data_IF_804345311015
#
_entry.id   IF_804345311015
#
_cell.length_a   1.000
_cell.length_b   1.000
_cell.length_c   1.000
_cell.angle_alpha   90.00
_cell.angle_beta   90.00
_cell.angle_gamma   90.00
#
_symmetry.space_group_name_H-M   'P 1'
#
loop_
_entity.id
_entity.type
_entity.pdbx_description
1 polymer ?
#
# COMPACT_ATOMS: atom_id res chain seq x y z
N UNK A 1 -8.87 13.97 -51.32
CA UNK A 1 -10.83 13.62 -50.91
C UNK A 1 -10.14 12.00 -50.07
N UNK A 2 -9.35 11.78 -49.16
CA UNK A 2 -9.65 10.98 -47.95
C UNK A 2 -10.06 11.52 -46.95
N UNK A 3 -11.27 10.98 -46.57
CA UNK A 3 -11.80 11.83 -45.25
C UNK A 3 -11.54 11.20 -43.94
N UNK A 4 -11.14 12.67 -43.54
CA UNK A 4 -11.29 12.85 -42.14
C UNK A 4 -12.61 12.67 -41.28
N UNK A 5 -12.45 10.95 -40.98
CA UNK A 5 -13.43 10.82 -40.15
C UNK A 5 -13.09 10.20 -39.33
N UNK A 6 -12.62 10.70 -38.07
CA UNK A 6 -12.46 9.95 -36.80
C UNK A 6 -13.01 11.07 -36.01
N UNK A 7 -13.87 11.52 -35.87
CA UNK A 7 -14.68 11.59 -34.34
C UNK A 7 -13.92 12.15 -33.34
N UNK A 8 -13.68 13.73 -33.05
CA UNK A 8 -13.64 14.39 -31.97
C UNK A 8 -13.76 13.17 -30.70
N UNK A 9 -12.58 12.78 -30.15
CA UNK A 9 -12.41 12.51 -29.30
C UNK A 9 -11.36 13.38 -28.66
N UNK A 10 -11.93 14.55 -27.79
CA UNK A 10 -10.86 15.64 -27.43
C UNK A 10 -9.40 14.49 -26.71
N UNK A 11 -8.34 15.02 -27.17
CA UNK A 11 -7.26 13.91 -26.93
C UNK A 11 -7.15 13.88 -25.33
N UNK A 12 -7.21 12.99 -24.60
CA UNK A 12 -6.77 13.35 -23.18
C UNK A 12 -6.25 14.42 -23.03
N UNK A 13 -6.15 15.15 -21.87
CA UNK A 13 -5.13 16.33 -21.38
C UNK A 13 -3.85 15.99 -21.39
N UNK A 14 -3.77 14.51 -20.80
CA UNK A 14 -2.32 13.87 -20.75
C UNK A 14 -1.40 13.76 -22.45
N UNK A 15 -2.53 13.68 -23.49
CA UNK A 15 -1.80 13.72 -24.88
C UNK A 15 -1.78 14.94 -25.09
N UNK A 16 -2.63 15.78 -24.95
CA UNK A 16 -2.22 17.10 -25.40
C UNK A 16 -0.53 17.64 -25.38
N UNK A 17 -0.62 17.86 -23.36
CA UNK A 17 0.87 17.74 -22.97
C UNK A 17 1.53 17.21 -23.29
N UNK A 18 1.31 15.86 -23.49
CA UNK A 18 2.41 15.33 -24.64
C UNK A 18 2.71 15.72 -25.99
N UNK A 19 1.90 15.59 -26.92
CA UNK A 19 1.81 16.23 -27.70
C UNK A 19 3.27 17.80 -27.53
N UNK A 20 2.40 18.73 -27.04
CA UNK A 20 3.31 19.92 -26.70
C UNK A 20 4.54 19.88 -26.32
N UNK A 21 5.00 18.97 -25.36
CA UNK A 21 6.38 18.47 -24.59
C UNK A 21 7.17 18.11 -26.01
N UNK A 22 7.01 17.24 -26.60
CA UNK A 22 7.71 16.37 -27.79
C UNK A 22 7.45 17.60 -28.73
N UNK A 23 6.56 18.85 -28.88
CA UNK A 23 7.41 19.77 -29.94
C UNK A 23 7.94 20.45 -29.63
N UNK A 24 8.25 20.94 -28.08
CA UNK A 24 9.08 22.35 -27.38
C UNK A 24 10.25 21.82 -27.27
N UNK A 25 10.49 20.00 -27.29
CA UNK A 25 11.97 19.15 -27.25
C UNK A 25 12.93 18.80 -28.21
N UNK A 26 11.59 18.75 -29.03
CA UNK A 26 12.06 17.68 -30.76
C UNK A 26 12.16 16.87 -30.58
N UNK A 27 11.15 15.80 -29.82
CA UNK A 27 10.81 13.97 -29.78
C UNK A 27 10.13 14.20 -30.53
N UNK A 28 9.87 12.41 -30.95
CA UNK A 28 9.19 12.52 -31.76
C UNK A 28 7.48 11.78 -31.36
N UNK A 29 6.76 12.42 -32.32
CA UNK A 29 5.06 12.62 -31.74
C UNK A 29 4.38 11.14 -32.27
N UNK A 30 4.92 10.06 -31.58
CA UNK A 30 4.56 8.51 -32.07
C UNK A 30 4.28 8.09 -30.77
N UNK A 31 3.30 7.54 -30.80
CA UNK A 31 2.83 6.97 -29.42
C UNK A 31 3.14 7.45 -28.32
N UNK A 32 2.10 8.71 -28.15
CA UNK A 32 2.47 9.53 -26.91
C UNK A 32 1.50 9.07 -25.37
N UNK A 33 1.03 8.22 -25.42
CA UNK A 33 0.49 7.08 -24.29
C UNK A 33 1.66 6.18 -23.88
N UNK A 34 3.13 6.27 -24.74
CA UNK A 34 4.05 5.03 -24.21
C UNK A 34 5.32 6.20 -23.47
N UNK A 35 5.09 7.92 -23.56
CA UNK A 35 5.56 8.64 -22.99
C UNK A 35 5.21 8.66 -21.28
N UNK A 36 3.91 9.02 -21.26
CA UNK A 36 3.41 8.96 -20.13
C UNK A 36 3.42 7.13 -19.25
N UNK A 37 3.45 6.44 -19.94
CA UNK A 37 4.04 5.32 -19.22
C UNK A 37 5.34 4.92 -18.36
N UNK A 38 6.09 5.74 -19.30
CA UNK A 38 7.56 5.71 -19.06
C UNK A 38 8.20 4.60 -19.73
N UNK A 39 7.37 3.95 -20.61
CA UNK A 39 8.09 2.79 -22.03
C UNK A 39 9.30 3.39 -22.29
N UNK A 40 9.26 4.86 -22.91
CA UNK A 40 9.54 5.71 -23.86
C UNK A 40 10.02 6.83 -22.72
N UNK A 41 11.59 5.89 -22.51
CA UNK A 41 12.32 6.91 -20.98
C UNK A 41 12.72 8.65 -21.54
N UNK A 42 12.55 8.64 -22.35
CA UNK A 42 13.45 10.01 -23.35
C UNK A 42 12.39 11.08 -22.41
N UNK A 43 11.21 11.41 -22.21
CA UNK A 43 10.53 12.42 -21.20
C UNK A 43 10.87 12.12 -20.02
N UNK A 44 10.62 11.26 -19.04
CA UNK A 44 11.13 10.49 -17.91
C UNK A 44 12.49 10.63 -17.36
N UNK A 45 13.51 11.49 -18.42
CA UNK A 45 14.79 11.05 -17.72
C UNK A 45 15.20 12.38 -18.16
N UNK A 46 14.57 13.34 -18.57
CA UNK A 46 14.42 14.75 -19.03
C UNK A 46 14.03 15.49 -17.22
N UNK A 47 12.60 14.85 -17.39
CA UNK A 47 11.63 15.14 -16.46
C UNK A 47 11.23 14.64 -15.51
N UNK A 48 12.15 13.82 -14.49
CA UNK A 48 11.58 12.76 -13.71
C UNK A 48 10.54 13.29 -12.47
N UNK A 49 10.03 14.49 -12.70
CA UNK A 49 9.00 15.17 -11.67
C UNK A 49 7.33 14.85 -12.16
N UNK A 50 7.61 14.39 -13.40
CA UNK A 50 6.47 14.37 -14.07
C UNK A 50 6.05 12.50 -13.66
N UNK A 51 6.74 11.99 -14.06
CA UNK A 51 6.66 10.32 -13.26
C UNK A 51 6.37 10.32 -11.57
N UNK A 52 6.94 11.08 -10.89
CA UNK A 52 6.51 11.01 -9.85
C UNK A 52 5.10 11.65 -9.65
N UNK A 53 4.90 12.83 -10.36
CA UNK A 53 3.70 13.48 -9.91
C UNK A 53 2.33 12.45 -10.51
N UNK A 54 2.40 11.73 -11.72
CA UNK A 54 1.85 10.53 -11.71
C UNK A 54 1.40 10.16 -11.22
N UNK A 55 2.60 9.39 -9.95
CA UNK A 55 2.49 8.44 -9.46
C UNK A 55 1.99 8.65 -8.14
N UNK A 56 1.99 9.56 -7.48
CA UNK A 56 1.09 10.63 -6.41
C UNK A 56 -0.18 10.57 -6.81
N UNK A 57 -1.07 11.11 -8.10
CA UNK A 57 -2.28 11.32 -9.01
C UNK A 57 -2.87 9.59 -8.87
N UNK A 58 -2.36 8.73 -9.15
CA UNK A 58 -2.52 6.93 -9.06
C UNK A 58 -2.84 6.52 -7.67
N UNK A 59 -2.08 6.94 -6.93
CA UNK A 59 -2.20 6.92 -5.31
C UNK A 59 -3.54 7.38 -4.74
N UNK A 60 -3.40 8.46 -5.36
CA UNK A 60 -4.54 9.18 -4.53
C UNK A 60 -5.75 8.72 -5.23
N UNK A 61 -5.95 8.33 -6.39
CA UNK A 61 -6.87 8.04 -7.12
C UNK A 61 -7.34 6.70 -6.53
N UNK A 62 -6.26 5.92 -5.88
CA UNK A 62 -6.65 4.59 -5.42
C UNK A 62 -7.15 4.36 -3.79
N UNK A 63 -6.71 5.63 -3.04
CA UNK A 63 -7.00 5.60 -2.00
C UNK A 63 -8.62 6.22 -1.69
N UNK A 64 -9.01 7.04 -2.96
CA UNK A 64 -10.49 7.79 -3.24
C UNK A 64 -11.11 6.66 -3.67
N UNK A 65 -10.93 5.99 -4.61
CA UNK A 65 -11.94 5.58 -5.40
C UNK A 65 -11.87 3.95 -5.23
N UNK A 66 -11.36 3.26 -4.46
CA UNK A 66 -11.29 1.78 -3.57
C UNK A 66 -12.36 1.60 -2.70
N UNK A 67 -13.96 1.40 -3.32
CA UNK A 67 -14.73 0.58 -2.41
C UNK A 67 -13.64 -0.72 -1.54
N UNK A 68 -14.07 -0.63 -0.08
CA UNK A 68 -13.10 -2.21 0.56
C UNK A 68 -13.10 -3.63 -0.25
N UNK A 69 -14.13 -3.80 -1.32
CA UNK A 69 -13.64 -5.06 -2.03
C UNK A 69 -12.36 -5.02 -2.79
N UNK A 70 -11.85 -3.32 -3.12
CA UNK A 70 -10.74 -3.12 -4.07
C UNK A 70 -9.17 -2.92 -3.25
N UNK A 71 -9.39 -3.48 -2.20
CA UNK A 71 -7.65 -3.17 -1.55
C UNK A 71 -6.64 -4.44 -2.00
N UNK A 72 -5.51 -4.01 -1.68
CA UNK A 72 -4.81 -5.33 -1.68
C UNK A 72 -4.93 -6.70 -0.91
N UNK A 73 -4.46 -7.99 -1.14
CA UNK A 73 -4.54 -8.82 -0.29
C UNK A 73 -3.80 -8.94 1.18
N UNK A 74 -4.22 -9.12 2.36
CA UNK A 74 -3.00 -9.06 2.95
C UNK A 74 -1.87 -10.03 3.01
N UNK A 75 -0.99 -9.52 2.53
CA UNK A 75 0.45 -10.24 2.51
C UNK A 75 1.96 -9.60 2.68
N UNK A 76 2.73 -10.02 3.33
CA UNK A 76 4.30 -9.48 3.16
C UNK A 76 4.33 -8.68 1.75
N UNK A 77 4.00 -7.51 1.91
CA UNK A 77 4.74 -6.75 0.96
C UNK A 77 6.10 -6.22 1.18
N UNK A 78 7.00 -5.93 -0.19
CA UNK A 78 8.39 -5.31 0.51
C UNK A 78 8.37 -3.88 -0.40
N UNK A 79 9.37 -3.09 -0.46
CA UNK A 79 8.87 -2.01 -1.09
C UNK A 79 9.24 -2.16 -2.61
N UNK A 80 9.90 -3.23 -2.93
CA UNK A 80 9.58 -3.31 -4.68
C UNK A 80 8.07 -3.74 -5.01
N UNK A 81 6.87 -4.31 -4.20
CA UNK A 81 6.08 -4.62 -4.91
C UNK A 81 5.05 -3.25 -4.53
N UNK A 82 5.59 -2.29 -3.79
CA UNK A 82 5.20 -0.73 -3.66
C UNK A 82 5.22 -0.17 -5.30
N UNK A 83 6.47 -0.37 -5.81
CA UNK A 83 6.83 0.25 -7.09
C UNK A 83 5.65 0.07 -8.14
N UNK A 84 4.71 1.58 -8.34
CA UNK A 84 3.88 1.50 -9.59
C UNK A 84 4.42 0.94 -10.98
N UNK A 85 3.94 -0.05 -11.76
CA UNK A 85 4.36 -0.13 -12.73
C UNK A 85 3.31 0.23 -14.12
N UNK A 86 3.62 0.48 -14.92
CA UNK A 86 2.33 1.46 -15.99
C UNK A 86 2.43 0.08 -16.78
N UNK A 87 1.30 0.30 -17.80
CA UNK A 87 0.73 -0.71 -18.80
C UNK A 87 0.02 -0.14 -19.42
N UNK A 88 -0.18 0.02 -20.80
CA UNK A 88 -1.36 0.44 -21.66
C UNK A 88 -2.05 -0.66 -22.48
N UNK A 89 -3.11 -1.17 -21.73
CA UNK A 89 -4.39 -1.93 -22.27
C UNK A 89 -5.35 -1.25 -22.65
N UNK A 90 -5.44 -1.82 -24.29
CA UNK A 90 -6.59 -1.35 -24.98
C UNK A 90 -7.20 -0.11 -25.00
N UNK A 91 -6.00 1.11 -25.15
CA UNK A 91 -6.18 2.51 -25.06
C UNK A 91 -6.18 3.21 -23.42
N UNK A 92 -5.98 2.19 -22.55
CA UNK A 92 -6.16 2.11 -21.25
C UNK A 92 -5.31 2.19 -20.23
N UNK A 93 -4.55 3.18 -19.46
CA UNK A 93 -3.52 3.20 -18.39
C UNK A 93 -4.12 2.20 -17.09
N UNK A 94 -3.36 0.99 -17.19
CA UNK A 94 -3.23 0.30 -16.17
C UNK A 94 -1.85 0.33 -15.43
N UNK A 95 -2.24 0.88 -14.21
CA UNK A 95 -1.34 0.68 -13.49
C UNK A 95 -1.18 -0.67 -12.40
N UNK A 96 -0.31 -1.42 -12.02
CA UNK A 96 -0.10 -2.37 -10.73
C UNK A 96 0.60 -1.90 -9.81
N UNK A 97 0.04 -2.05 -8.89
CA UNK A 97 0.81 -2.13 -7.50
C UNK A 97 0.21 -3.16 -6.41
N UNK A 98 0.86 -3.20 -5.54
CA UNK A 98 0.95 -4.51 -4.94
C UNK A 98 0.24 -5.97 -5.36
N UNK A 99 1.09 -6.28 -6.79
CA UNK A 99 0.73 -7.38 -7.27
C UNK A 99 -0.91 -7.13 -8.30
N UNK A 100 -1.80 -6.12 -7.55
CA UNK A 100 -3.10 -5.72 -8.35
C UNK A 100 -2.94 -4.80 -9.83
N UNK A 101 -3.71 -4.89 -10.63
CA UNK A 101 -4.18 -4.49 -11.31
C UNK A 101 -5.05 -3.45 -11.28
N UNK A 102 -4.86 -2.07 -11.21
CA UNK A 102 -5.65 -0.98 -11.19
C UNK A 102 -6.06 -0.48 -12.36
N UNK A 103 -7.66 -0.55 -12.95
CA UNK A 103 -8.15 0.46 -13.74
C UNK A 103 -8.45 1.99 -13.20
N UNK A 104 -7.26 3.02 -13.71
CA UNK A 104 -7.59 4.28 -13.18
C UNK A 104 -8.92 4.85 -13.90
N UNK A 105 -10.03 4.40 -14.31
CA UNK A 105 -10.97 5.22 -14.52
C UNK A 105 -11.99 5.59 -13.89
N UNK A 106 -12.11 6.80 -13.90
CA UNK A 106 -13.58 7.47 -13.53
C UNK A 106 -14.75 6.26 -13.44
N UNK A 107 -15.67 5.94 -13.26
CA UNK A 107 -16.50 5.18 -13.64
C UNK A 107 -17.51 5.84 -13.94
N UNK A 108 -17.46 5.60 -15.01
CA UNK A 108 -18.06 5.91 -16.40
C UNK A 108 -19.55 5.37 -15.99
N UNK A 109 -20.00 7.02 -16.11
CA UNK A 109 -22.01 6.67 -15.13
C UNK A 109 -22.53 5.57 -15.79
N UNK A 110 -22.58 5.05 -14.95
CA UNK A 110 -23.95 3.30 -15.34
C UNK A 110 -24.35 2.87 -17.10
N UNK A 111 -23.15 2.57 -17.78
CA UNK A 111 -23.56 2.16 -19.33
C UNK A 111 -23.33 1.06 -19.28
N UNK A 112 -24.44 0.28 -19.96
CA UNK A 112 -23.58 -1.46 -20.30
C UNK A 112 -23.77 -2.41 -19.28
N UNK A 113 -24.90 -2.90 -18.94
CA UNK A 113 -24.49 -4.53 -18.19
C UNK A 113 -23.66 -4.99 -19.61
N UNK A 114 -22.17 -5.19 -19.57
CA UNK A 114 -21.80 -6.40 -20.50
C UNK A 114 -21.94 -7.59 -19.15
N UNK A 115 -22.45 -8.46 -19.57
CA UNK A 115 -22.85 -9.68 -18.68
C UNK A 115 -21.36 -10.87 -18.72
N UNK A 116 -20.63 -10.29 -17.95
CA UNK A 116 -19.27 -10.31 -16.99
C UNK A 116 -19.75 -11.89 -16.16
N UNK A 117 -19.08 -12.90 -16.52
CA UNK A 117 -19.47 -14.74 -15.72
C UNK A 117 -19.75 -14.29 -14.63
N UNK A 118 -20.92 -14.45 -14.28
CA UNK A 118 -21.62 -14.91 -13.32
C UNK A 118 -20.73 -15.97 -12.35
N UNK A 119 -20.40 -17.10 -12.57
CA UNK A 119 -19.34 -17.72 -12.22
C UNK A 119 -18.12 -17.61 -11.77
N UNK A 120 -17.53 -16.30 -12.68
CA UNK A 120 -16.05 -15.67 -11.51
C UNK A 120 -16.37 -14.80 -10.44
N UNK A 121 -17.45 -14.46 -10.33
CA UNK A 121 -18.53 -13.96 -8.74
C UNK A 121 -18.58 -14.52 -8.00
N UNK A 122 -18.88 -16.03 -8.28
CA UNK A 122 -19.28 -17.29 -7.66
C UNK A 122 -17.94 -17.98 -6.86
N UNK A 123 -16.58 -17.84 -7.97
CA UNK A 123 -15.28 -18.34 -7.32
C UNK A 123 -14.67 -17.02 -6.74
N UNK A 124 -14.79 -15.85 -7.03
CA UNK A 124 -14.24 -14.89 -6.14
C UNK A 124 -15.11 -14.91 -4.71
N UNK A 125 -15.14 -15.92 -3.71
CA UNK A 125 -14.66 -16.36 -2.75
C UNK A 125 -14.43 -15.19 -1.93
N UNK A 126 -14.61 -14.27 -1.64
CA UNK A 126 -14.03 -12.98 -0.64
C UNK A 126 -13.58 -13.65 0.66
N UNK A 127 -12.49 -14.43 0.42
CA UNK A 127 -11.38 -14.58 1.54
C UNK A 127 -11.54 -13.35 2.70
N UNK A 128 -12.05 -13.50 3.52
CA UNK A 128 -12.12 -12.62 4.79
C UNK A 128 -10.75 -12.56 4.67
N UNK A 129 -10.18 -11.06 5.13
CA UNK A 129 -8.93 -10.42 5.19
C UNK A 129 -8.78 -11.01 6.30
N UNK A 130 -7.64 -12.43 6.22
CA UNK A 130 -7.64 -12.97 7.74
C UNK A 130 -6.12 -12.63 7.83
N UNK A 131 -6.05 -12.33 8.74
CA UNK A 131 -4.80 -11.85 9.54
C UNK A 131 -3.81 -13.18 9.19
N UNK A 132 -3.52 -13.07 7.92
CA UNK A 132 -2.06 -13.46 9.05
C UNK A 132 -1.35 -12.78 9.34
N UNK A 133 -0.74 -13.43 10.08
CA UNK A 133 -0.16 -12.17 11.59
C UNK A 133 0.84 -12.18 10.60
N UNK A 134 0.80 -10.91 10.81
CA UNK A 134 2.41 -10.40 9.96
C UNK A 134 3.54 -10.46 10.00
N UNK A 135 4.66 -9.93 9.44
CA UNK A 135 6.24 -10.18 9.56
C UNK A 135 6.38 -9.34 11.03
N UNK A 136 5.40 -8.45 10.79
CA UNK A 136 5.66 -6.96 11.99
C UNK A 136 4.89 -8.07 13.47
N UNK A 137 4.57 -8.90 13.55
CA UNK A 137 3.74 -9.05 14.50
C UNK A 137 4.16 -9.47 15.95
N UNK A 138 4.42 -9.16 16.89
CA UNK A 138 5.11 -9.44 17.90
C UNK A 138 4.38 -11.33 18.47
N UNK A 139 3.86 -11.91 17.95
CA UNK A 139 3.48 -13.24 18.36
C UNK A 139 4.32 -13.68 17.54
N UNK A 140 3.80 -13.30 16.13
CA UNK A 140 5.34 -14.69 14.98
C UNK A 140 6.72 -13.94 15.70
N UNK A 141 6.74 -13.19 16.22
CA UNK A 141 8.37 -13.12 16.42
C UNK A 141 8.81 -13.84 17.57
N UNK A 142 7.93 -14.09 18.76
CA UNK A 142 8.20 -14.27 20.30
C UNK A 142 7.81 -16.17 19.91
N UNK A 143 6.85 -16.41 19.30
CA UNK A 143 5.90 -17.33 19.47
C UNK A 143 5.49 -17.22 20.83
N UNK A 144 5.11 -16.57 21.44
CA UNK A 144 4.11 -16.30 22.45
C UNK A 144 3.38 -15.37 21.56
N UNK A 145 1.75 -15.54 22.65
CA UNK A 145 0.56 -14.61 22.23
C UNK A 145 0.83 -13.67 23.17
N UNK A 146 1.29 -12.13 21.94
CA UNK A 146 1.27 -11.03 22.79
C UNK A 146 0.35 -9.81 21.94
N UNK A 147 -0.52 -9.41 22.90
CA UNK A 147 -1.78 -8.16 22.44
C UNK A 147 -1.03 -7.01 23.04
N UNK A 148 -0.69 -7.26 24.19
CA UNK A 148 -0.59 -5.57 24.92
C UNK A 148 1.00 -5.46 25.52
N UNK A 149 1.16 -4.34 25.36
CA UNK A 149 2.81 -3.97 25.76
C UNK A 149 2.96 -4.79 27.21
N UNK A 150 2.17 -5.02 28.09
CA UNK A 150 2.01 -5.72 29.34
C UNK A 150 2.18 -7.02 29.26
N UNK A 151 1.75 -7.93 27.84
CA UNK A 151 2.64 -8.82 27.48
C UNK A 151 3.59 -9.15 27.08
N UNK A 152 4.27 -8.13 26.67
CA UNK A 152 6.01 -8.09 25.82
C UNK A 152 6.66 -8.50 27.36
N UNK A 153 6.80 -7.56 28.60
CA UNK A 153 7.05 -8.12 29.77
C UNK A 153 7.01 -9.16 30.48
N UNK A 154 6.23 -10.10 29.74
CA UNK A 154 6.10 -11.45 30.42
C UNK A 154 6.91 -12.35 29.75
N UNK A 155 7.16 -12.09 28.07
CA UNK A 155 8.10 -12.95 27.60
C UNK A 155 8.96 -13.69 28.25
N UNK A 156 9.55 -14.51 28.68
CA UNK A 156 10.69 -14.86 29.07
C UNK A 156 12.35 -15.09 27.92
N UNK A 157 12.08 -15.20 26.95
CA UNK A 157 12.99 -15.51 25.58
C UNK A 157 12.71 -14.20 24.47
N UNK A 158 13.55 -13.48 24.81
CA UNK A 158 13.08 -12.41 24.01
C UNK A 158 14.00 -12.50 22.62
N UNK A 159 13.77 -12.34 21.04
CA UNK A 159 14.37 -12.32 19.81
C UNK A 159 15.66 -11.50 19.85
N UNK A 160 16.76 -11.85 20.05
CA UNK A 160 17.91 -11.36 20.12
C UNK A 160 18.35 -11.42 18.45
N UNK A 161 17.49 -11.59 17.59
CA UNK A 161 17.63 -11.49 16.12
C UNK A 161 18.97 -11.59 15.77
N UNK A 162 20.10 -12.78 16.19
CA UNK A 162 21.60 -12.72 16.00
C UNK A 162 22.62 -11.93 16.96
N UNK A 163 21.95 -11.98 18.03
CA UNK A 163 22.47 -11.24 19.02
C UNK A 163 23.07 -10.05 18.71
N UNK A 164 22.44 -9.10 17.90
CA UNK A 164 22.61 -8.13 17.10
C UNK A 164 21.79 -7.24 18.42
N UNK A 165 20.45 -7.48 18.65
CA UNK A 165 19.58 -6.65 19.64
C UNK A 165 19.82 -6.52 21.19
N UNK A 166 20.18 -5.78 22.30
CA UNK A 166 20.25 -6.21 23.62
C UNK A 166 18.91 -6.38 24.23
N UNK A 167 18.65 -7.10 25.11
CA UNK A 167 17.31 -7.59 24.98
C UNK A 167 16.14 -6.45 25.85
N UNK A 168 16.62 -5.77 26.55
CA UNK A 168 15.89 -4.68 26.62
C UNK A 168 15.38 -3.86 25.30
N UNK A 169 16.66 -3.39 24.07
CA UNK A 169 16.05 -3.14 22.71
C UNK A 169 15.67 -3.64 22.48
N UNK A 170 15.02 -4.83 22.51
CA UNK A 170 14.16 -6.37 21.87
C UNK A 170 12.60 -5.82 22.17
N UNK A 171 12.62 -5.66 23.92
CA UNK A 171 11.71 -5.46 24.59
C UNK A 171 10.77 -3.73 24.32
N UNK A 172 11.69 -3.05 24.18
CA UNK A 172 11.23 -1.82 23.65
C UNK A 172 10.49 -1.90 21.61
N UNK A 173 11.23 -2.54 21.24
CA UNK A 173 11.14 -2.56 19.48
C UNK A 173 9.36 -3.76 19.41
N UNK A 174 9.61 -4.77 20.41
CA UNK A 174 8.36 -5.20 20.32
C UNK A 174 7.12 -4.50 20.71
N UNK A 175 7.16 -3.95 22.63
CA UNK A 175 6.18 -2.75 22.41
C UNK A 175 5.76 -1.47 21.43
N UNK A 176 6.81 -1.36 20.65
CA UNK A 176 6.24 -0.53 19.53
C UNK A 176 5.74 -0.97 19.02
N UNK A 177 5.61 -2.41 18.22
CA UNK A 177 4.80 -3.32 17.16
C UNK A 177 3.23 -3.63 17.80
N UNK A 178 3.49 -3.08 19.12
CA UNK A 178 2.18 -3.44 19.85
C UNK A 178 1.08 -1.90 19.28
N UNK A 179 1.42 -1.44 19.25
CA UNK A 179 0.56 0.21 18.87
C UNK A 179 0.63 0.23 17.51
N UNK A 180 -0.32 -0.09 16.46
CA UNK A 180 -0.60 -0.23 15.29
C UNK A 180 -0.66 1.15 14.53
N UNK A 181 -0.81 2.29 15.37
CA UNK A 181 -1.33 3.21 14.83
C UNK A 181 0.27 4.46 14.65
N UNK A 182 0.84 4.27 15.71
CA UNK A 182 2.28 4.80 15.67
C UNK A 182 3.22 4.03 15.70
N UNK A 183 3.29 2.64 15.41
CA UNK A 183 4.39 1.82 15.06
C UNK A 183 5.06 2.34 13.50
N UNK A 184 4.85 3.09 13.01
CA UNK A 184 5.82 3.63 11.54
C UNK A 184 7.01 4.50 12.53
N UNK A 185 6.47 5.76 13.05
CA UNK A 185 7.39 6.90 13.30
C UNK A 185 7.86 6.04 14.61
N UNK A 186 7.16 5.67 15.46
CA UNK A 186 8.21 4.65 16.43
C UNK A 186 9.07 3.77 16.43
N UNK A 187 8.90 3.02 15.34
CA UNK A 187 10.59 2.30 14.60
C UNK A 187 11.13 2.34 13.78
N UNK A 188 10.61 3.34 13.04
CA UNK A 188 11.52 4.17 12.06
C UNK A 188 12.69 5.10 13.02
N UNK A 189 11.79 6.06 13.95
CA UNK A 189 12.71 6.68 15.04
C UNK A 189 13.42 5.81 16.08
N UNK A 190 13.70 4.44 16.08
CA UNK A 190 14.37 3.73 16.95
C UNK A 190 15.54 3.53 15.80
N UNK A 191 15.46 2.60 14.24
CA UNK A 191 16.47 2.84 13.69
C UNK A 191 17.45 3.81 13.50
N UNK A 192 16.84 4.77 13.59
CA UNK A 192 17.42 6.26 13.09
C UNK A 192 18.60 6.44 13.86
N UNK A 193 18.43 5.75 15.05
CA UNK A 193 19.98 5.94 16.16
C UNK A 193 21.02 5.10 15.40
N UNK A 194 22.29 5.98 15.78
CA UNK A 194 23.47 4.80 14.84
C UNK A 194 23.84 3.77 15.61
N UNK A 195 23.21 3.29 16.87
CA UNK A 195 23.58 2.26 17.33
C UNK A 195 22.14 1.08 16.87
N UNK A 196 20.93 1.11 16.75
CA UNK A 196 20.42 0.41 16.39
C UNK A 196 20.39 0.25 15.09
N UNK A 197 20.90 1.38 14.28
CA UNK A 197 20.91 1.63 12.79
C UNK A 197 21.73 -0.22 11.87
N UNK A 198 22.69 -0.42 12.70
CA UNK A 198 23.48 -1.78 12.48
C UNK A 198 23.03 -2.92 12.70
N UNK A 199 21.99 -3.10 12.97
CA UNK A 199 21.10 -3.97 13.60
C UNK A 199 20.04 -4.36 11.86
N UNK A 200 19.76 -3.74 11.37
CA UNK A 200 19.76 -3.58 10.00
C UNK A 200 20.45 -4.31 9.24
N UNK A 201 21.86 -5.12 9.18
CA UNK A 201 22.38 -5.88 8.59
C UNK A 201 21.68 -7.00 8.98
N UNK A 202 20.88 -7.64 9.61
CA UNK A 202 20.30 -8.63 9.72
C UNK A 202 18.81 -8.56 8.84
N UNK A 203 18.89 -9.85 7.57
CA UNK A 203 17.94 -9.95 7.22
C UNK A 203 16.40 -9.86 7.50
N UNK A 204 16.60 -10.80 9.10
CA UNK A 204 14.92 -10.58 9.71
C UNK A 204 14.53 -9.51 10.03
N UNK A 205 15.44 -8.18 10.61
CA UNK A 205 14.56 -7.17 10.72
C UNK A 205 14.70 -6.53 9.70
N UNK A 206 15.02 -6.52 8.52
CA UNK A 206 15.02 -6.23 7.45
C UNK A 206 13.67 -6.18 7.26
N UNK A 207 13.28 -7.81 7.04
CA UNK A 207 11.80 -8.10 6.93
C UNK A 207 10.46 -7.64 7.90
N UNK A 208 11.10 -7.79 9.01
CA UNK A 208 10.02 -6.83 10.30
C UNK A 208 9.94 -5.14 9.97
N UNK A 209 11.23 -4.39 9.24
CA UNK A 209 11.00 -2.95 9.11
C UNK A 209 9.97 -2.93 7.79
N UNK A 210 10.42 -4.01 6.59
CA UNK A 210 9.40 -3.80 5.18
C UNK A 210 7.69 -4.14 5.87
N UNK A 211 7.62 -5.01 6.66
CA UNK A 211 6.33 -5.25 7.44
C UNK A 211 5.49 -4.65 7.71
N UNK A 212 6.54 -3.79 8.65
CA UNK A 212 5.75 -2.53 9.54
C UNK A 212 5.26 -1.38 8.60
N UNK A 213 6.56 -0.91 7.43
CA UNK A 213 5.90 -0.02 6.54
C UNK A 213 5.20 -0.46 5.43
N UNK A 214 4.74 -1.59 5.28
CA UNK A 214 4.38 -1.86 3.68
C UNK A 214 3.11 -2.77 3.63
N UNK A 215 2.82 -3.66 5.72
CA UNK A 215 1.83 -4.58 5.27
C UNK A 215 0.69 -3.72 5.37
N UNK A 216 -0.78 -4.35 5.42
CA UNK A 216 -1.83 -3.33 5.13
C UNK A 216 -2.37 -4.13 6.86
N UNK A 217 -2.01 -3.35 8.20
CA UNK A 217 -2.97 -3.53 9.50
C UNK A 217 -3.95 -3.63 9.42
N UNK A 218 -4.83 -3.76 10.33
CA UNK A 218 -6.02 -3.67 10.57
C UNK A 218 -5.77 -2.36 11.23
N UNK A 219 -6.81 -1.37 10.72
CA UNK A 219 -6.88 -0.19 11.69
C UNK A 219 -8.03 0.03 13.11
N UNK A 220 -8.98 -1.13 12.70
CA UNK A 220 -10.26 -1.36 13.62
C UNK A 220 -10.07 -2.83 13.52
N UNK A 221 -10.91 -3.45 14.91
CA UNK A 221 -11.71 -4.72 14.65
C UNK A 221 -12.77 -4.98 13.54
N UNK A 222 -12.67 -5.73 13.21
CA UNK A 222 -13.94 -5.95 12.32
C UNK A 222 -15.92 -5.86 13.04
N UNK A 223 -15.11 -5.67 14.61
CA UNK A 223 -17.03 -6.03 15.20
C UNK A 223 -17.23 -4.60 15.56
N UNK A 224 -18.41 -4.31 15.20
CA UNK A 224 -19.57 -3.32 15.16
C UNK A 224 -19.78 -2.88 16.60
N UNK A 225 -18.93 -1.74 16.74
CA UNK A 225 -18.86 -1.02 18.70
C UNK A 225 -20.08 -0.44 19.05
N UNK A 226 -20.31 -0.67 20.07
CA UNK A 226 -21.73 0.40 20.93
C UNK A 226 -21.43 1.74 21.26
N UNK A 227 -21.44 2.93 20.76
CA UNK A 227 -20.95 4.17 21.62
C UNK A 227 -21.50 4.47 22.93
N UNK A 228 -20.16 4.64 23.60
CA UNK A 228 -20.83 4.87 25.17
C UNK A 228 -21.79 5.49 25.42
N UNK A 229 -22.60 5.33 26.54
CA UNK A 229 -23.72 6.71 26.53
C UNK A 229 -23.38 7.32 28.12
N UNK A 230 -21.99 6.72 28.68
CA UNK A 230 -22.23 7.96 29.98
C UNK A 230 -20.46 7.54 29.78
N UNK A 231 -19.68 8.75 30.33
CA UNK A 231 -18.61 8.88 30.71
C UNK A 231 -18.28 9.15 32.42
N UNK A 232 -17.48 8.46 33.21
CA UNK A 232 -16.54 7.30 32.66
C UNK A 232 -17.61 6.16 32.06
N UNK A 233 -17.11 5.60 30.98
CA UNK A 233 -17.54 3.94 30.63
C UNK A 233 -17.74 3.23 31.57
N UNK A 234 -18.92 2.15 31.81
CA UNK A 234 -18.65 1.27 32.98
C UNK A 234 -17.63 0.55 32.42
N UNK A 235 -17.57 -0.43 31.02
CA UNK A 235 -16.54 -1.13 30.47
C UNK A 235 -15.95 -0.83 29.61
N UNK A 236 -14.56 -1.57 29.29
CA UNK A 236 -14.22 -1.02 28.41
C UNK A 236 -13.91 -1.43 27.22
N UNK A 237 -15.40 -2.38 26.76
CA UNK A 237 -15.63 -2.91 25.85
C UNK A 237 -15.74 -1.70 24.74
N UNK A 238 -16.11 -0.96 24.99
CA UNK A 238 -16.65 0.35 24.07
C UNK A 238 -15.43 0.82 23.43
N UNK A 239 -14.36 0.87 23.70
CA UNK A 239 -12.77 1.15 22.98
C UNK A 239 -12.49 0.58 22.26
N UNK A 240 -13.03 0.71 21.02
CA UNK A 240 -12.30 0.03 19.74
C UNK A 240 -10.66 -0.11 19.55
N UNK A 241 -10.03 -0.60 20.52
CA UNK A 241 -8.28 -0.13 20.59
C UNK A 241 -7.72 -1.17 21.92
N UNK A 242 -6.69 -2.30 21.14
CA UNK A 242 -6.25 -3.23 22.66
C UNK A 242 -5.52 -1.98 23.93
N UNK A 243 -5.80 -0.75 23.41
CA UNK A 243 -4.91 -0.10 24.51
C UNK A 243 -6.72 0.54 25.66
N UNK A 244 -7.40 0.48 25.16
CA UNK A 244 -8.89 0.38 25.42
C UNK A 244 -8.95 2.22 25.39
#
# INVERSE_FOLDING_TARGET
>A
YESDTNQNQHPCGSAQLMKQLCWEMGFLNDDLYLYVTGQKCEIVDFYPELAFYRDVVALFKFLTLNAPTGLPDVKQWTATDAKISWKLVDERFSAKIFGMDMKLTLPEGMQGTKKENFLVQLFRSSRPRSSIRGGADPTTLCGTRIESEEDVLHVRDLPTFGGKLSPTNAEILLSFLTVPYIRIPLVINFFASPENIRVLANAQMQEVLDSVMFEPSLWQPRDVHVIPDVVPAPDRSHLSTHCG
#
